data_IF_413330981516
#
_entry.id   IF_413330981516
#
_cell.length_a   1.000
_cell.length_b   1.000
_cell.length_c   1.000
_cell.angle_alpha   90.00
_cell.angle_beta   90.00
_cell.angle_gamma   90.00
#
_symmetry.space_group_name_H-M   'P 1'
#
loop_
_entity.id
_entity.type
_entity.pdbx_description
1 polymer ?
#
# COMPACT_ATOMS: atom_id res chain seq x y z
N UNK A 1 -3.71 5.05 4.25
CA UNK A 1 -3.34 4.04 4.45
C UNK A 1 -3.68 3.77 6.21
N UNK A 2 -3.64 4.37 7.10
CA UNK A 2 -4.43 3.68 8.97
C UNK A 2 -5.96 4.17 8.53
N UNK A 3 -6.59 4.40 7.80
CA UNK A 3 -8.20 4.61 7.54
C UNK A 3 -8.42 2.89 6.55
N UNK A 4 -7.55 2.44 5.32
CA UNK A 4 -7.21 1.85 4.78
C UNK A 4 -7.47 0.63 5.99
N UNK A 5 -6.40 0.29 6.77
CA UNK A 5 -6.04 -0.92 7.63
C UNK A 5 -7.53 -1.09 8.68
N UNK A 6 -7.40 0.00 9.17
CA UNK A 6 -8.76 0.07 10.49
C UNK A 6 -9.99 -0.58 9.13
N UNK A 7 -10.45 -0.10 8.19
CA UNK A 7 -11.63 -0.64 7.55
C UNK A 7 -11.38 -2.50 7.05
N UNK A 8 -10.35 -2.20 6.69
CA UNK A 8 -9.60 -3.62 5.64
C UNK A 8 -9.79 -4.58 6.84
N UNK A 9 -9.37 -4.39 8.64
CA UNK A 9 -9.03 -5.78 9.69
C UNK A 9 -10.28 -5.34 10.39
N UNK A 10 -11.60 -5.00 10.07
CA UNK A 10 -13.11 -4.36 10.80
C UNK A 10 -12.58 -3.69 11.87
N UNK A 11 -11.65 -3.30 12.28
CA UNK A 11 -11.17 -2.92 13.79
C UNK A 11 -11.05 -1.46 13.83
N UNK A 12 -11.84 -0.78 15.05
CA UNK A 12 -12.04 0.68 15.10
C UNK A 12 -10.78 1.08 15.79
N UNK A 13 -10.01 1.81 14.86
CA UNK A 13 -8.78 2.22 15.54
C UNK A 13 -7.35 1.61 15.99
N UNK A 14 -7.12 0.23 15.66
CA UNK A 14 -5.67 -0.38 15.66
C UNK A 14 -4.35 0.48 14.88
N UNK A 15 -4.99 1.04 13.53
CA UNK A 15 -3.91 2.25 12.92
C UNK A 15 -4.43 3.75 13.46
N UNK A 16 -3.03 4.04 14.13
CA UNK A 16 -3.61 5.75 14.14
C UNK A 16 -3.72 6.26 12.95
N UNK A 17 -4.92 7.18 12.87
CA UNK A 17 -4.74 8.52 11.83
C UNK A 17 -4.28 9.13 11.66
N UNK A 18 -3.36 10.14 11.68
CA UNK A 18 -2.51 11.31 12.03
C UNK A 18 -2.67 11.91 10.96
N UNK A 19 -3.38 12.79 11.24
CA UNK A 19 -3.07 13.90 10.37
C UNK A 19 -2.29 14.97 9.67
N UNK A 20 -1.05 14.56 10.50
CA UNK A 20 0.28 15.41 10.25
C UNK A 20 1.01 14.74 10.10
N UNK A 21 1.67 14.93 8.69
CA UNK A 21 2.80 14.25 8.09
C UNK A 21 3.59 14.38 8.55
N UNK A 22 4.76 13.31 8.89
CA UNK A 22 5.82 12.90 8.99
C UNK A 22 6.52 12.84 10.48
N UNK A 23 5.56 12.26 11.41
CA UNK A 23 6.38 11.77 12.26
C UNK A 23 6.25 10.31 12.83
N UNK A 24 5.56 9.79 12.30
CA UNK A 24 5.86 7.85 12.30
C UNK A 24 6.96 7.69 11.60
N UNK A 25 8.27 7.48 12.14
CA UNK A 25 9.65 7.10 11.64
C UNK A 25 9.30 5.67 12.08
N UNK A 26 8.32 4.60 12.53
CA UNK A 26 8.34 3.36 12.82
C UNK A 26 7.85 2.52 11.75
N UNK A 27 8.01 1.30 11.53
CA UNK A 27 7.30 0.44 11.29
C UNK A 27 5.93 -0.55 12.03
N UNK A 28 4.41 -0.19 11.50
CA UNK A 28 3.58 -0.54 12.74
C UNK A 28 3.12 -1.92 11.82
N UNK A 29 3.49 -3.20 12.85
CA UNK A 29 3.00 -4.02 13.50
C UNK A 29 1.48 -4.71 13.56
N UNK A 30 0.56 -4.64 12.61
CA UNK A 30 -0.72 -5.24 13.43
C UNK A 30 -0.95 -6.48 13.16
N UNK A 31 -0.91 -7.60 14.19
CA UNK A 31 -0.77 -8.82 14.20
C UNK A 31 -2.24 -9.15 13.96
N UNK A 32 -2.45 -10.03 13.07
CA UNK A 32 -3.96 -10.98 12.51
C UNK A 32 -4.31 -12.21 12.93
N UNK A 33 -5.12 -12.61 13.81
CA UNK A 33 -5.83 -13.96 13.91
C UNK A 33 -4.16 -14.66 14.62
N UNK A 34 -3.28 -13.87 15.28
CA UNK A 34 -2.06 -14.67 15.89
C UNK A 34 -1.47 -15.25 14.51
N UNK A 35 -1.12 -15.06 13.51
CA UNK A 35 -0.58 -16.00 12.22
C UNK A 35 0.11 -15.19 11.49
N UNK A 36 -0.08 -13.79 11.27
CA UNK A 36 0.40 -12.66 9.95
C UNK A 36 0.07 -11.47 10.35
N UNK A 37 1.19 -10.82 10.39
CA UNK A 37 1.10 -9.09 10.56
C UNK A 37 0.91 -8.00 8.97
N UNK A 38 0.21 -7.36 9.19
CA UNK A 38 0.04 -5.94 8.43
C UNK A 38 1.20 -5.27 8.91
N UNK A 39 2.00 -4.99 8.17
CA UNK A 39 3.14 -3.40 8.26
C UNK A 39 2.88 -2.45 7.62
N UNK A 40 2.24 -1.37 8.59
CA UNK A 40 2.15 -0.02 7.85
C UNK A 40 3.64 0.71 7.96
N UNK A 41 4.26 0.79 6.45
CA UNK A 41 4.95 1.30 6.32
C UNK A 41 5.06 2.78 6.11
N UNK A 42 6.19 3.71 6.57
CA UNK A 42 6.17 5.02 6.54
C UNK A 42 6.15 5.56 4.94
N UNK A 43 4.96 6.41 5.63
CA UNK A 43 4.60 6.87 3.30
C UNK A 43 5.19 8.08 2.65
N UNK A 44 6.43 7.69 1.90
CA UNK A 44 6.73 7.84 1.25
C UNK A 44 6.71 8.92 0.01
N UNK A 45 5.11 9.80 1.07
CA UNK A 45 5.26 10.97 -0.17
C UNK A 45 5.62 12.31 0.70
N UNK A 46 6.62 12.09 1.01
CA UNK A 46 7.57 13.30 2.21
C UNK A 46 7.42 14.48 1.37
N UNK A 47 6.88 15.31 1.19
CA UNK A 47 7.06 16.61 0.27
C UNK A 47 7.66 17.57 1.22
N UNK A 48 7.50 17.19 2.58
CA UNK A 48 8.06 18.43 3.47
C UNK A 48 9.72 18.07 4.43
N UNK A 49 10.25 16.70 4.15
CA UNK A 49 11.17 16.52 4.51
C UNK A 49 12.87 16.60 3.61
N UNK A 50 13.72 17.16 4.17
CA UNK A 50 14.79 17.56 3.18
C UNK A 50 15.47 16.41 2.20
N UNK A 51 15.82 16.94 1.47
CA UNK A 51 16.75 15.48 0.57
C UNK A 51 16.97 14.37 1.10
N UNK A 52 18.14 14.33 2.13
CA UNK A 52 19.02 14.04 2.80
C UNK A 52 18.20 13.37 3.85
N UNK A 53 16.67 13.06 3.99
CA UNK A 53 16.20 12.28 4.84
C UNK A 53 15.38 11.64 4.31
N UNK A 54 14.65 11.88 2.99
CA UNK A 54 14.37 10.78 1.96
C UNK A 54 15.03 10.16 1.76
N UNK A 55 16.76 9.96 1.21
CA UNK A 55 17.31 9.65 1.26
C UNK A 55 17.87 8.41 1.81
N UNK A 56 17.79 8.28 2.99
CA UNK A 56 17.81 7.75 4.28
C UNK A 56 17.10 7.11 4.13
N UNK A 57 15.78 7.56 4.51
CA UNK A 57 14.35 6.89 4.01
C UNK A 57 14.20 5.80 3.23
N UNK A 58 14.83 6.31 1.71
CA UNK A 58 14.64 5.40 0.71
C UNK A 58 15.69 3.75 0.63
N UNK A 59 16.83 4.19 1.71
CA UNK A 59 17.48 3.28 1.97
C UNK A 59 17.33 1.89 2.81
N UNK A 60 16.54 2.81 4.20
CA UNK A 60 15.89 2.16 5.20
C UNK A 60 14.85 0.74 4.62
N UNK A 61 14.00 1.70 3.67
CA UNK A 61 12.90 0.64 2.68
C UNK A 61 13.09 -0.29 1.93
N UNK A 62 14.44 0.06 1.04
CA UNK A 62 14.87 -1.13 0.38
C UNK A 62 15.62 -1.92 0.98
N UNK A 63 16.16 -2.11 2.01
CA UNK A 63 16.72 -3.14 3.28
C UNK A 63 15.77 -4.00 3.37
N UNK A 64 14.63 -3.25 4.35
CA UNK A 64 13.57 -3.65 4.97
C UNK A 64 12.69 -4.72 3.85
N UNK A 65 12.64 -4.44 2.49
CA UNK A 65 12.11 -4.83 1.52
C UNK A 65 12.82 -6.32 0.87
N UNK A 66 14.12 -5.98 1.22
CA UNK A 66 15.15 -6.94 0.45
C UNK A 66 15.55 -8.15 1.27
N UNK A 67 15.86 -8.04 2.75
CA UNK A 67 16.10 -8.71 3.57
C UNK A 67 14.80 -9.19 4.52
N UNK A 68 14.50 -9.16 4.39
CA UNK A 68 12.95 -9.20 5.44
C UNK A 68 12.21 -10.70 4.80
N UNK A 69 12.59 -11.71 4.85
CA UNK A 69 11.99 -13.32 4.26
C UNK A 69 10.72 -13.18 4.55
N UNK A 70 10.01 -12.90 5.51
CA UNK A 70 8.64 -12.98 5.87
C UNK A 70 7.42 -12.26 5.70
N UNK A 71 8.39 -11.14 4.48
CA UNK A 71 7.63 -10.26 3.23
C UNK A 71 6.91 -11.33 2.52
N UNK A 72 5.37 -11.35 1.99
CA UNK A 72 4.70 -12.33 1.16
C UNK A 72 4.23 -11.16 0.49
N UNK A 73 4.34 -10.13 0.06
CA UNK A 73 4.08 -8.96 -0.86
C UNK A 73 3.35 -7.44 -0.25
N UNK A 74 3.48 -6.45 -1.15
CA UNK A 74 3.18 -5.25 -0.52
C UNK A 74 2.13 -4.42 -1.37
N UNK A 75 1.04 -3.93 -0.45
CA UNK A 75 -0.43 -3.35 -0.73
C UNK A 75 0.34 -1.65 -1.00
N UNK A 76 0.28 -1.40 -2.59
CA UNK A 76 0.57 -0.04 -2.76
C UNK A 76 -0.69 0.49 -2.51
N UNK A 77 -0.86 1.52 -2.25
CA UNK A 77 -1.85 2.84 -2.39
C UNK A 77 -1.74 3.65 -2.73
N UNK A 78 -2.67 3.98 -3.78
CA UNK A 78 -2.49 4.98 -4.49
C UNK A 78 -3.83 6.34 -3.97
N UNK A 79 -3.85 7.39 -4.11
CA UNK A 79 -5.20 8.34 -4.25
C UNK A 79 -5.51 8.71 -5.47
N UNK A 80 -6.62 8.05 -5.59
CA UNK A 80 -7.62 7.77 -7.02
C UNK A 80 -8.10 9.11 -7.33
N UNK A 81 -8.21 10.57 -6.96
CA UNK A 81 -8.33 11.59 -7.51
C UNK A 81 -6.81 11.85 -7.94
N UNK A 82 -5.72 11.65 -7.83
CA UNK A 82 -4.76 12.19 -8.52
C UNK A 82 -4.11 11.36 -9.41
N UNK A 83 -4.11 10.12 -9.44
CA UNK A 83 -3.29 8.94 -10.41
C UNK A 83 -2.31 8.61 -10.00
N UNK A 84 -1.30 7.99 -10.58
CA UNK A 84 -0.30 7.38 -10.09
C UNK A 84 1.10 8.69 -10.57
N UNK A 85 1.04 8.43 -9.24
CA UNK A 85 2.50 9.80 -9.22
C UNK A 85 4.13 8.90 -9.32
N UNK A 86 4.85 9.73 -9.56
CA UNK A 86 6.52 9.56 -9.77
C UNK A 86 6.66 8.47 -8.68
N UNK A 87 6.46 8.82 -7.11
CA UNK A 87 6.50 7.89 -6.18
C UNK A 87 6.33 7.12 -6.28
N UNK A 88 5.05 6.87 -6.73
CA UNK A 88 4.51 5.47 -6.61
C UNK A 88 4.93 4.72 -7.91
N UNK A 89 5.41 5.33 -8.48
CA UNK A 89 6.26 4.69 -9.93
C UNK A 89 7.43 3.38 -9.43
N UNK A 90 8.23 4.65 -8.89
CA UNK A 90 9.40 4.11 -7.97
C UNK A 90 9.33 3.08 -6.96
N UNK A 91 8.16 3.97 -6.19
CA UNK A 91 8.03 2.58 -5.23
C UNK A 91 7.69 1.02 -5.79
N UNK A 92 7.23 0.98 -6.62
CA UNK A 92 6.13 -0.23 -7.20
C UNK A 92 7.68 -0.92 -8.08
N UNK A 93 8.58 0.18 -8.47
CA UNK A 93 10.24 -0.78 -8.98
C UNK A 93 10.84 -1.18 -8.23
N UNK A 94 10.99 -0.70 -6.36
CA UNK A 94 11.75 -1.48 -5.89
C UNK A 94 11.16 -2.93 -5.04
N UNK A 95 9.73 -2.64 -4.72
CA UNK A 95 9.26 -3.45 -4.76
C UNK A 95 9.34 -5.29 -5.30
N UNK A 96 9.11 -4.36 -6.59
CA UNK A 96 9.82 -5.47 -8.06
C UNK A 96 11.11 -6.04 -7.67
N UNK A 97 12.09 -4.94 -7.81
CA UNK A 97 13.38 -5.49 -7.51
C UNK A 97 13.91 -6.30 -6.17
N UNK A 98 13.62 -6.14 -5.22
CA UNK A 98 12.96 -6.69 -4.07
C UNK A 98 12.45 -8.64 -4.33
N UNK A 99 11.97 -9.03 -5.25
CA UNK A 99 11.46 -9.90 -5.29
C UNK A 99 9.75 -10.17 -4.99
N UNK A 100 9.36 -9.17 -5.16
CA UNK A 100 8.13 -8.93 -4.14
C UNK A 100 6.95 -8.71 -4.96
N UNK A 101 5.82 -9.75 -4.77
CA UNK A 101 4.63 -9.22 -5.40
C UNK A 101 4.15 -7.86 -4.80
N UNK A 102 3.73 -7.15 -5.37
CA UNK A 102 3.02 -5.75 -5.63
C UNK A 102 1.59 -6.00 -5.87
N UNK A 103 0.29 -5.60 -5.17
CA UNK A 103 -0.97 -5.44 -5.53
C UNK A 103 -1.23 -3.56 -5.06
N UNK A 104 -2.20 -3.04 -6.33
CA UNK A 104 -2.47 -1.65 -6.53
C UNK A 104 -3.41 -1.75 -5.91
N UNK A 105 -3.87 -0.44 -4.85
CA UNK A 105 -4.74 -0.27 -4.38
C UNK A 105 -5.35 1.30 -4.70
N UNK A 106 -6.04 1.65 -5.49
CA UNK A 106 -6.53 2.83 -5.94
C UNK A 106 -7.45 3.57 -4.75
N UNK A 107 -7.25 4.28 -3.65
CA UNK A 107 -8.07 4.35 -2.64
C UNK A 107 -9.16 5.87 -3.23
N UNK A 108 -10.25 6.05 -1.59
CA UNK A 108 -10.62 7.15 -1.93
C UNK A 108 -12.45 6.90 -3.77
N UNK A 109 -12.52 5.70 -4.05
CA UNK A 109 -12.85 5.21 -5.02
C UNK A 109 -14.38 6.24 -4.50
N UNK A 110 -14.82 6.68 -3.41
CA UNK A 110 -16.37 7.31 -2.87
C UNK A 110 -15.80 8.77 -3.61
N UNK A 111 -14.68 9.20 -4.16
CA UNK A 111 -14.71 10.52 -4.37
C UNK A 111 -14.52 10.75 -6.21
N UNK A 112 -15.03 9.93 -6.69
CA UNK A 112 -14.85 9.56 -8.25
C UNK A 112 -15.78 9.22 -8.89
N UNK A 113 -16.46 9.54 -9.87
CA UNK A 113 -17.15 8.78 -10.88
C UNK A 113 -16.24 7.25 -11.34
N UNK A 114 -17.45 6.50 -11.89
CA UNK A 114 -17.10 5.16 -12.36
C UNK A 114 -15.91 5.29 -13.69
N UNK A 115 -16.45 6.18 -14.46
CA UNK A 115 -15.40 6.54 -15.55
C UNK A 115 -14.07 7.30 -15.06
N UNK A 116 -14.27 8.13 -14.03
CA UNK A 116 -12.83 8.31 -13.63
C UNK A 116 -12.18 7.06 -12.99
N UNK A 117 -12.28 6.30 -12.72
CA UNK A 117 -11.80 5.22 -11.98
C UNK A 117 -11.25 4.14 -12.87
N UNK A 118 -11.68 4.00 -14.12
CA UNK A 118 -11.33 2.88 -15.36
C UNK A 118 -10.41 4.20 -16.17
N UNK A 119 -10.39 5.19 -16.22
CA UNK A 119 -9.83 6.32 -16.49
C UNK A 119 -7.81 5.56 -15.53
N UNK A 120 -8.19 6.13 -14.63
CA UNK A 120 -7.17 5.90 -13.08
C UNK A 120 -6.24 4.46 -13.50
N UNK A 121 -7.25 3.63 -13.30
CA UNK A 121 -6.94 2.00 -13.57
C UNK A 121 -5.84 1.80 -14.59
N UNK A 122 -6.44 2.91 -16.13
CA UNK A 122 -5.93 2.39 -17.37
C UNK A 122 -4.41 3.53 -17.05
N UNK A 123 -4.18 4.85 -16.37
CA UNK A 123 -3.46 5.47 -16.36
C UNK A 123 -2.24 4.18 -15.71
N UNK A 124 -2.92 3.70 -14.12
CA UNK A 124 -1.79 3.23 -13.34
C UNK A 124 -1.34 1.86 -13.91
N UNK A 125 -1.91 1.24 -14.85
CA UNK A 125 -1.21 0.05 -15.27
C UNK A 125 -0.57 0.00 -16.28
N UNK A 126 -0.76 1.47 -17.29
CA UNK A 126 0.18 1.48 -17.68
C UNK A 126 2.03 2.46 -17.59
N UNK A 127 1.64 2.94 -15.87
CA UNK A 127 2.65 3.55 -15.43
C UNK A 127 3.33 2.63 -14.83
N UNK A 128 3.22 1.68 -13.74
CA UNK A 128 3.49 0.74 -13.23
C UNK A 128 4.02 -0.59 -13.81
N UNK A 129 5.21 -1.46 -13.84
CA UNK A 129 5.99 -2.11 -14.37
C UNK A 129 5.16 -3.52 -13.95
N UNK A 130 4.49 -3.79 -12.97
CA UNK A 130 3.47 -5.11 -13.05
C UNK A 130 2.83 -4.72 -11.40
N UNK A 131 1.70 -6.02 -11.61
CA UNK A 131 1.59 -6.02 -9.86
C UNK A 131 0.15 -7.28 -10.36
N UNK A 132 0.20 -8.01 -9.27
CA UNK A 132 -0.76 -9.21 -9.42
C UNK A 132 -2.10 -8.42 -9.25
N UNK A 133 -2.61 -7.70 -8.60
CA UNK A 133 -3.55 -7.00 -8.53
C UNK A 133 -4.23 -5.54 -8.67
N UNK A 134 -5.05 -4.98 -9.50
CA UNK A 134 -5.82 -4.19 -9.16
C UNK A 134 -7.16 -3.74 -8.59
N UNK A 135 -7.24 -2.79 -7.10
CA UNK A 135 -8.12 -3.08 -6.39
C UNK A 135 -8.96 -1.72 -6.36
N UNK A 136 -10.46 -1.39 -6.35
CA UNK A 136 -10.92 -0.12 -6.27
C UNK A 136 -10.76 0.04 -4.77
N UNK A 137 -10.49 0.85 -3.82
CA UNK A 137 -11.64 0.77 -2.31
C UNK A 137 -12.02 2.05 -2.01
N UNK A 138 -12.70 1.90 -1.46
CA UNK A 138 -13.18 3.65 0.02
C UNK A 138 -13.01 3.07 1.32
N UNK A 139 -12.22 3.72 1.83
CA UNK A 139 -12.64 3.22 3.48
C UNK A 139 -13.53 3.75 4.43
N UNK A 140 -14.56 4.97 3.77
CA UNK A 140 -15.68 5.79 3.87
C UNK A 140 -16.64 4.86 3.73
N UNK A 141 -17.32 3.85 2.72
CA UNK A 141 -18.47 3.10 2.35
C UNK A 141 -17.65 1.35 2.42
N UNK A 142 -16.55 1.15 2.64
CA UNK A 142 -15.83 -0.15 2.84
C UNK A 142 -15.80 -0.71 1.14
N UNK A 143 -16.45 -0.09 0.41
CA UNK A 143 -16.56 -0.85 -1.44
C UNK A 143 -14.40 -0.81 -1.06
N UNK A 144 -14.81 -2.55 -2.09
CA UNK A 144 -13.59 -3.12 -2.22
C UNK A 144 -12.96 -3.90 -1.07
N UNK A 145 -12.97 -3.83 0.11
CA UNK A 145 -12.39 -4.41 0.71
C UNK A 145 -12.73 -5.78 0.59
N UNK A 146 -13.85 -6.75 0.88
CA UNK A 146 -13.58 -8.42 0.61
C UNK A 146 -12.88 -8.10 -0.30
N UNK A 147 -12.97 -7.85 -1.84
CA UNK A 147 -11.80 -8.43 -2.57
C UNK A 147 -11.05 -8.01 -2.53
N UNK A 148 -9.82 -7.42 -1.55
CA UNK A 148 -8.76 -7.36 -0.83
C UNK A 148 -8.28 -7.75 0.00
N UNK A 149 -9.54 -8.73 0.98
CA UNK A 149 -9.13 -9.87 2.00
C UNK A 149 -8.99 -10.52 1.18
N UNK A 150 -9.74 -11.23 0.28
CA UNK A 150 -9.56 -12.39 -0.83
C UNK A 150 -8.48 -12.67 -1.24
N UNK A 151 -7.96 -11.80 -2.24
CA UNK A 151 -6.33 -11.67 -2.74
C UNK A 151 -5.45 -11.96 -1.59
N UNK A 152 -5.16 -11.07 0.08
CA UNK A 152 -4.37 -11.57 0.65
C UNK A 152 -4.95 -13.03 1.48
N UNK A 153 -5.63 -13.48 1.90
CA UNK A 153 -5.98 -14.87 1.48
C UNK A 153 -5.27 -16.17 0.91
N UNK A 154 -4.98 -15.45 -0.58
CA UNK A 154 -4.70 -16.45 -1.68
C UNK A 154 -2.99 -16.29 -1.30
N UNK A 155 -2.49 -15.08 -0.93
CA UNK A 155 -0.92 -14.50 -1.10
C UNK A 155 -0.44 -15.45 -0.15
N UNK A 156 -1.44 -15.92 1.18
CA UNK A 156 -0.84 -16.43 2.43
C UNK A 156 -1.34 -17.90 2.26
N UNK A 157 -1.97 -18.64 1.52
CA UNK A 157 -1.82 -19.49 0.83
C UNK A 157 -1.12 -20.57 -0.32
N UNK A 158 -0.08 -19.46 -1.00
CA UNK A 158 0.91 -19.81 -1.53
C UNK A 158 2.09 -20.69 -1.09
N UNK A 159 2.22 -21.89 -1.30
CA UNK A 159 3.18 -22.60 -0.82
C UNK A 159 4.42 -22.02 -0.85
N UNK A 160 5.75 -21.49 -0.16
CA UNK A 160 7.08 -21.63 -0.53
C UNK A 160 6.89 -21.75 -1.77
N UNK A 161 7.78 -21.02 -2.36
CA UNK A 161 8.70 -20.95 -3.43
C UNK A 161 9.63 -20.46 -3.12
#
# INVERSE_FOLDING_TARGET
KSSFINKLTKRKRIAHTSNTPGKTRLLNYYLIDDAWALVDLPGYGFAKVSKKEQARWRKALEEYLSQRESLLGVLQLIDGRHGPQKNDIEMNRWVLEAGLPAAIVITKADKAKKSTHQKTLAETRKAVSSARGYYLFSAETGFGAEEIWHALKDWRKAPDG
#
